data_IF_247715487924
#
_entry.id   IF_247715487924
#
_cell.length_a   1.000
_cell.length_b   1.000
_cell.length_c   1.000
_cell.angle_alpha   90.00
_cell.angle_beta   90.00
_cell.angle_gamma   90.00
#
_symmetry.space_group_name_H-M   'P 1'
#
loop_
_entity.id
_entity.type
_entity.pdbx_description
1 polymer ?
#
# COMPACT_ATOMS: atom_id res chain seq x y z
N UNK A 1 -17.02 -51.01 0.38
CA UNK A 1 -15.50 -50.26 1.60
C UNK A 1 -14.24 -48.86 0.61
N UNK A 2 -14.05 -49.49 -0.52
CA UNK A 2 -13.09 -48.79 -1.05
C UNK A 2 -13.52 -47.43 -1.43
N UNK A 3 -14.92 -47.57 -2.20
CA UNK A 3 -15.05 -46.00 -2.85
C UNK A 3 -15.57 -44.88 -1.78
N UNK A 4 -15.87 -45.54 0.10
CA UNK A 4 -16.05 -44.77 0.87
C UNK A 4 -15.05 -44.10 1.78
N UNK A 5 -13.72 -44.78 1.52
CA UNK A 5 -12.62 -44.51 2.31
C UNK A 5 -11.96 -43.00 1.39
N UNK A 6 -11.88 -43.25 -0.04
CA UNK A 6 -11.99 -42.45 -1.52
C UNK A 6 -12.28 -40.84 -0.77
N UNK A 7 -13.75 -41.14 -1.16
CA UNK A 7 -14.36 -40.04 -0.89
C UNK A 7 -14.11 -38.93 0.72
N UNK A 8 -14.16 -39.63 1.50
CA UNK A 8 -13.67 -38.90 2.60
C UNK A 8 -12.29 -38.42 2.95
N UNK A 9 -11.35 -39.29 2.28
CA UNK A 9 -9.87 -38.53 1.81
C UNK A 9 -10.16 -37.10 1.29
N UNK A 10 -10.54 -37.40 0.20
CA UNK A 10 -10.73 -36.10 -0.57
C UNK A 10 -11.65 -34.97 0.28
N UNK A 11 -12.62 -35.37 0.83
CA UNK A 11 -13.17 -34.22 1.50
C UNK A 11 -12.28 -33.61 2.50
N UNK A 12 -11.48 -34.24 3.36
CA UNK A 12 -10.48 -34.03 4.30
C UNK A 12 -9.62 -33.47 3.05
N UNK A 13 -9.02 -34.08 2.30
CA UNK A 13 -7.72 -32.64 1.74
C UNK A 13 -8.40 -31.85 1.46
N UNK A 14 -9.25 -31.44 0.36
CA UNK A 14 -10.05 -30.19 0.07
C UNK A 14 -10.61 -29.33 1.10
N UNK A 15 -10.83 -29.50 2.65
CA UNK A 15 -10.93 -28.85 4.07
C UNK A 15 -9.74 -28.22 3.89
N UNK A 16 -8.70 -29.18 4.20
CA UNK A 16 -7.29 -28.61 4.90
C UNK A 16 -6.40 -28.06 3.65
N UNK A 17 -6.71 -28.12 2.38
CA UNK A 17 -6.16 -27.09 1.33
C UNK A 17 -6.53 -25.92 1.72
N UNK A 18 -7.84 -25.32 1.68
CA UNK A 18 -8.78 -24.59 1.56
C UNK A 18 -8.71 -23.44 2.98
N UNK A 19 -8.09 -24.13 4.62
CA UNK A 19 -7.85 -23.14 5.42
C UNK A 19 -6.30 -23.13 5.36
N UNK A 20 -5.35 -24.09 4.68
CA UNK A 20 -4.33 -23.44 4.19
C UNK A 20 -3.85 -22.27 3.95
N UNK A 21 -4.61 -22.13 2.32
CA UNK A 21 -4.63 -21.19 1.62
C UNK A 21 -5.18 -19.35 2.11
N UNK A 22 -6.14 -19.96 3.17
CA UNK A 22 -7.05 -18.64 3.55
C UNK A 22 -6.19 -17.76 4.75
N UNK A 23 -5.17 -18.86 5.65
CA UNK A 23 -4.17 -18.25 6.41
C UNK A 23 -2.96 -17.65 5.51
N UNK A 24 -2.26 -18.40 4.81
CA UNK A 24 -0.83 -18.06 3.50
C UNK A 24 -1.01 -16.61 3.11
N UNK A 25 -2.35 -16.20 2.47
CA UNK A 25 -3.09 -14.90 1.95
C UNK A 25 -2.56 -13.79 3.10
N UNK A 26 -2.85 -13.99 3.98
CA UNK A 26 -3.59 -12.36 5.14
C UNK A 26 -1.37 -12.60 6.01
N UNK A 27 -0.91 -13.04 6.25
CA UNK A 27 0.61 -13.59 6.36
C UNK A 27 1.34 -13.18 5.59
N UNK A 28 1.12 -13.82 4.35
CA UNK A 28 2.02 -12.85 3.23
C UNK A 28 1.50 -11.29 3.13
N UNK A 29 0.62 -11.03 2.86
CA UNK A 29 0.16 -9.55 2.71
C UNK A 29 0.97 -8.96 4.12
N UNK A 30 0.75 -9.11 5.27
CA UNK A 30 1.14 -8.16 6.05
C UNK A 30 2.79 -8.27 6.48
N UNK A 31 3.16 -9.09 5.82
CA UNK A 31 5.19 -9.75 6.10
C UNK A 31 5.58 -8.80 4.69
N UNK A 32 4.86 -8.33 3.68
CA UNK A 32 5.56 -7.67 2.56
C UNK A 32 4.89 -5.95 2.67
N UNK A 33 3.78 -5.97 3.46
CA UNK A 33 3.74 -4.40 4.07
C UNK A 33 4.67 -3.98 4.75
N UNK A 34 5.07 -4.95 5.63
CA UNK A 34 5.52 -4.42 7.11
C UNK A 34 7.25 -4.43 6.48
N UNK A 35 7.53 -5.34 5.13
CA UNK A 35 8.87 -4.79 4.30
C UNK A 35 9.16 -3.73 3.76
N UNK A 36 8.12 -3.10 3.06
CA UNK A 36 7.38 -1.76 2.53
C UNK A 36 7.94 -0.15 3.66
N UNK A 37 7.11 -0.79 4.87
CA UNK A 37 7.29 0.14 5.67
C UNK A 37 8.65 0.07 6.13
N UNK A 38 9.38 -0.41 6.42
CA UNK A 38 10.69 -0.83 7.05
C UNK A 38 11.85 -0.04 6.00
N UNK A 39 11.22 0.10 4.80
CA UNK A 39 11.65 0.85 3.49
C UNK A 39 11.90 2.22 3.55
N UNK A 40 10.44 2.26 3.84
CA UNK A 40 10.15 3.58 3.64
C UNK A 40 10.42 4.49 4.55
N UNK A 41 10.43 3.68 6.04
CA UNK A 41 11.42 4.31 7.49
C UNK A 41 12.53 4.76 7.12
N UNK A 42 13.28 3.78 6.49
CA UNK A 42 14.76 3.92 6.33
C UNK A 42 15.12 4.75 5.43
N UNK A 43 14.34 5.11 3.96
CA UNK A 43 14.08 6.34 3.07
C UNK A 43 14.23 7.43 4.13
N UNK A 44 13.18 7.43 4.83
CA UNK A 44 12.97 8.88 5.57
C UNK A 44 14.50 9.23 6.80
N UNK A 45 14.94 8.32 6.88
CA UNK A 45 15.91 8.39 7.85
C UNK A 45 17.39 8.98 6.99
N UNK A 46 17.25 8.51 6.33
CA UNK A 46 18.63 8.34 5.35
C UNK A 46 18.66 9.50 4.16
N UNK A 47 17.63 9.68 3.73
CA UNK A 47 17.47 10.30 2.38
C UNK A 47 17.61 11.63 2.87
N UNK A 48 17.82 12.48 3.05
CA UNK A 48 18.10 13.91 3.62
C UNK A 48 18.27 14.89 2.31
N UNK A 49 17.74 15.39 1.59
CA UNK A 49 18.04 16.17 0.46
C UNK A 49 18.95 17.21 0.77
N UNK A 50 18.65 17.89 1.82
CA UNK A 50 18.97 19.34 2.17
C UNK A 50 20.42 18.73 3.35
N UNK A 51 21.25 18.47 2.48
CA UNK A 51 22.76 17.76 2.83
C UNK A 51 23.45 19.36 3.69
N UNK A 52 22.79 20.49 3.20
CA UNK A 52 23.10 22.02 3.84
C UNK A 52 23.88 22.19 5.25
N UNK A 53 23.28 21.00 5.96
CA UNK A 53 23.64 21.15 7.66
C UNK A 53 24.96 20.58 7.82
N UNK A 54 26.03 21.63 8.50
CA UNK A 54 26.88 20.58 9.51
C UNK A 54 26.81 19.66 10.51
N UNK A 55 25.06 19.60 10.47
CA UNK A 55 24.35 18.84 12.23
C UNK A 55 24.14 17.67 11.93
N UNK A 56 24.19 17.42 10.38
CA UNK A 56 23.66 16.06 9.81
C UNK A 56 22.14 15.71 9.85
N UNK A 57 20.97 14.68 9.59
CA UNK A 57 20.01 14.46 8.45
C UNK A 57 18.97 15.05 9.55
N UNK A 58 18.51 16.55 9.09
CA UNK A 58 17.66 16.93 10.07
C UNK A 58 16.48 17.20 9.58
N UNK A 59 15.98 16.19 8.65
CA UNK A 59 14.63 16.33 8.08
C UNK A 59 14.35 14.95 7.60
N UNK A 60 12.80 14.84 6.98
CA UNK A 60 12.36 13.36 7.35
C UNK A 60 10.91 13.30 6.13
N UNK A 61 12.32 13.34 4.84
CA UNK A 61 11.52 13.41 3.46
C UNK A 61 10.71 11.65 3.54
N UNK A 62 9.67 11.35 2.25
CA UNK A 62 9.53 10.35 2.42
C UNK A 62 9.27 10.61 0.66
N UNK A 63 9.20 9.09 -0.52
CA UNK A 63 9.66 9.19 -1.95
C UNK A 63 8.14 9.85 -2.25
N UNK A 64 8.47 10.49 -3.22
CA UNK A 64 6.92 10.59 -4.32
C UNK A 64 6.55 9.18 -4.70
N UNK A 65 5.44 8.85 -4.82
CA UNK A 65 5.15 7.59 -5.31
C UNK A 65 5.44 7.25 -6.78
N UNK A 66 5.38 5.93 -7.28
CA UNK A 66 5.73 5.89 -8.90
C UNK A 66 4.31 6.18 -9.80
N UNK A 67 4.74 6.43 -10.45
CA UNK A 67 3.18 6.87 -11.48
C UNK A 67 2.74 6.12 -12.50
N UNK A 68 4.26 5.28 -12.99
CA UNK A 68 3.98 4.85 -14.04
C UNK A 68 4.73 2.97 -13.73
N UNK A 69 4.68 3.03 -12.56
CA UNK A 69 4.80 1.58 -11.95
C UNK A 69 6.35 0.95 -12.82
N UNK A 70 7.19 1.75 -13.09
CA UNK A 70 9.03 1.39 -13.64
C UNK A 70 9.77 1.09 -12.24
N UNK A 71 9.27 1.84 -11.02
CA UNK A 71 9.91 1.31 -9.75
C UNK A 71 10.59 2.96 -9.13
N UNK A 72 10.45 3.63 -9.78
CA UNK A 72 11.15 4.98 -9.55
C UNK A 72 10.32 5.85 -9.14
N UNK A 73 10.55 6.71 -8.34
CA UNK A 73 9.58 7.74 -7.71
C UNK A 73 9.73 9.13 -8.66
N UNK A 74 8.42 9.62 -8.94
CA UNK A 74 8.71 10.96 -9.69
C UNK A 74 8.45 11.65 -8.59
N UNK A 75 9.55 12.27 -8.46
CA UNK A 75 9.71 13.78 -7.58
C UNK A 75 10.08 14.98 -9.12
N UNK A 76 9.28 15.94 -8.43
CA UNK A 76 8.73 16.40 -7.25
C UNK A 76 6.74 15.94 -7.83
N UNK A 77 6.40 15.65 -7.16
CA UNK A 77 4.75 14.78 -7.09
C UNK A 77 4.21 15.83 -6.58
N UNK A 78 4.11 17.20 -6.84
CA UNK A 78 3.00 18.59 -6.41
C UNK A 78 2.51 18.96 -5.11
N UNK A 79 1.60 19.52 -4.90
CA UNK A 79 1.65 20.47 -3.42
C UNK A 79 0.73 19.92 -2.81
N UNK A 80 -0.22 18.78 -2.82
CA UNK A 80 -1.39 17.92 -2.08
C UNK A 80 -0.92 16.65 -2.17
N UNK A 81 -1.20 16.33 -0.95
CA UNK A 81 -0.94 14.55 -1.17
C UNK A 81 -1.10 13.50 -2.35
N UNK A 82 -0.11 12.39 -2.85
CA UNK A 82 -0.62 11.92 -3.75
C UNK A 82 -0.29 10.46 -3.60
N UNK A 83 -1.11 9.66 -4.41
CA UNK A 83 -0.70 8.44 -4.65
C UNK A 83 0.16 7.87 -6.03
N UNK A 84 0.22 6.65 -5.88
CA UNK A 84 0.72 5.88 -6.76
C UNK A 84 1.17 3.92 -6.35
N UNK A 85 2.36 3.99 -7.37
CA UNK A 85 2.61 2.39 -6.48
C UNK A 85 4.01 3.23 -5.63
N UNK A 86 4.17 1.86 -4.79
CA UNK A 86 5.44 1.59 -4.16
C UNK A 86 6.93 2.46 -4.98
N UNK A 87 7.71 2.72 -5.36
CA UNK A 87 8.87 2.97 -5.78
C UNK A 87 9.64 2.68 -5.23
N UNK A 88 9.48 0.90 -5.43
CA UNK A 88 10.30 -0.51 -5.05
C UNK A 88 11.96 0.30 -5.16
N UNK A 89 12.13 0.18 -6.88
CA UNK A 89 13.33 0.96 -7.24
C UNK A 89 14.04 1.72 -6.21
N UNK A 90 13.64 2.61 -6.00
CA UNK A 90 13.62 3.68 -5.39
C UNK A 90 14.46 3.61 -4.22
N UNK A 91 13.28 2.69 -3.47
CA UNK A 91 13.82 2.05 -2.21
C UNK A 91 15.09 1.09 -1.62
N UNK A 92 15.45 0.93 -3.18
CA UNK A 92 16.34 -0.19 -2.98
C UNK A 92 15.86 -2.00 -3.19
N UNK A 93 14.59 -2.26 -3.21
CA UNK A 93 13.75 -3.38 -3.06
C UNK A 93 13.93 -3.78 -3.97
N UNK A 94 13.54 -4.88 -4.25
CA UNK A 94 13.02 -5.78 -5.47
C UNK A 94 11.21 -5.59 -5.52
N UNK A 95 10.71 -5.91 -6.20
CA UNK A 95 9.16 -5.42 -6.47
C UNK A 95 8.52 -6.29 -5.56
N UNK A 96 7.68 -5.95 -4.51
CA UNK A 96 6.79 -6.21 -3.62
C UNK A 96 5.70 -6.53 -4.27
N UNK A 97 5.05 -7.68 -3.78
CA UNK A 97 3.20 -8.32 -4.49
C UNK A 97 2.98 -8.80 -2.73
N UNK A 98 1.60 -8.64 -3.51
CA UNK A 98 0.33 -9.11 -2.72
C UNK A 98 0.48 -10.95 -2.87
N UNK A 99 -0.33 -11.39 -2.13
CA UNK A 99 -0.75 -12.94 -2.57
C UNK A 99 -1.69 -13.35 -3.62
N UNK A 100 -1.74 -12.25 -4.07
CA UNK A 100 -2.52 -12.17 -5.58
C UNK A 100 -1.46 -11.67 -6.64
N UNK A 101 -0.35 -11.89 -6.55
CA UNK A 101 0.43 -10.92 -7.36
C UNK A 101 0.41 -9.37 -7.98
N UNK A 102 -0.06 -8.75 -7.05
CA UNK A 102 -0.40 -7.35 -7.27
C UNK A 102 0.86 -6.51 -7.00
N UNK A 103 1.13 -5.10 -6.82
CA UNK A 103 2.57 -4.84 -6.77
C UNK A 103 1.62 -3.75 -5.23
N UNK A 104 2.33 -2.88 -4.42
CA UNK A 104 1.59 -2.05 -3.36
C UNK A 104 1.39 -0.54 -4.18
N UNK A 105 0.13 -0.72 -3.30
CA UNK A 105 -0.06 0.82 -3.51
C UNK A 105 0.66 1.37 -2.49
N UNK A 106 0.94 2.97 -2.66
CA UNK A 106 0.97 3.88 -1.70
C UNK A 106 0.59 5.29 -1.74
N UNK A 107 0.27 5.59 -0.97
CA UNK A 107 -0.04 6.85 -0.57
C UNK A 107 0.80 7.69 0.35
N UNK A 108 1.16 9.23 -0.11
CA UNK A 108 1.92 10.06 0.97
C UNK A 108 1.49 11.24 1.17
N UNK A 109 1.24 11.74 2.54
CA UNK A 109 1.03 13.17 2.99
C UNK A 109 1.41 14.19 2.51
N UNK A 110 0.80 15.29 2.16
CA UNK A 110 1.29 16.58 1.38
C UNK A 110 2.69 17.28 1.91
N UNK A 111 2.39 17.16 3.70
CA UNK A 111 3.84 17.71 4.28
C UNK A 111 5.05 16.68 4.13
N UNK A 112 4.91 15.53 4.22
CA UNK A 112 6.08 14.22 3.98
C UNK A 112 6.95 14.00 2.75
N UNK A 113 5.88 14.53 1.86
CA UNK A 113 6.71 13.44 0.12
C UNK A 113 7.91 14.76 0.01
N UNK A 114 8.93 14.17 -0.40
CA UNK A 114 10.01 14.92 -1.09
C UNK A 114 9.76 16.26 -2.51
N UNK A 115 10.36 17.43 -2.20
CA UNK A 115 9.83 18.37 -2.63
C UNK A 115 9.10 19.26 -1.87
N UNK A 116 8.62 18.96 -1.04
CA UNK A 116 7.51 19.73 -0.23
C UNK A 116 8.02 21.48 -0.01
N UNK A 117 7.38 22.03 0.00
CA UNK A 117 7.62 23.85 -0.09
C UNK A 117 8.58 24.13 1.34
N UNK A 118 8.13 23.08 2.47
CA UNK A 118 8.54 23.34 3.62
C UNK A 118 8.43 21.93 4.08
N UNK A 119 10.12 21.41 4.49
CA UNK A 119 10.64 20.36 5.15
C UNK A 119 10.36 20.00 6.32
N UNK A 120 9.65 19.19 6.52
CA UNK A 120 9.34 18.51 7.94
C UNK A 120 10.87 18.30 8.71
N UNK A 121 10.91 19.05 9.51
CA UNK A 121 12.56 18.80 10.44
C UNK A 121 11.78 17.98 12.00
N UNK A 122 12.74 17.03 11.95
CA UNK A 122 12.84 16.16 13.18
C UNK A 122 12.51 16.76 14.53
N UNK A 123 12.47 18.22 15.20
CA UNK A 123 12.25 18.39 16.08
C UNK A 123 10.73 19.61 16.29
N UNK A 124 10.72 19.28 14.72
CA UNK A 124 9.27 19.71 14.83
C UNK A 124 8.31 19.39 13.43
N UNK A 125 8.13 17.91 13.78
CA UNK A 125 6.93 17.00 13.06
C UNK A 125 5.72 17.83 12.50
N UNK A 126 5.66 18.06 11.25
CA UNK A 126 3.93 18.73 11.05
C UNK A 126 2.55 17.71 11.68
N UNK A 127 1.73 17.64 11.67
CA UNK A 127 0.40 17.64 11.54
C UNK A 127 0.47 16.39 9.82
N UNK A 128 -0.12 15.12 9.97
CA UNK A 128 -0.32 15.22 8.57
C UNK A 128 -1.66 14.70 8.22
N UNK A 129 -2.26 14.89 7.20
CA UNK A 129 -3.77 14.91 6.93
C UNK A 129 -4.44 13.43 6.66
N UNK A 130 -3.74 12.08 6.52
CA UNK A 130 -4.50 11.03 6.29
C UNK A 130 -5.02 10.34 7.90
N UNK A 131 -5.90 9.66 8.00
CA UNK A 131 -6.71 9.10 9.16
C UNK A 131 -6.92 7.23 8.45
N UNK A 132 -6.72 6.60 9.91
CA UNK A 132 -7.01 5.06 9.83
C UNK A 132 -8.27 4.69 10.20
N UNK A 133 -8.92 4.16 9.81
CA UNK A 133 -9.81 3.64 10.48
C UNK A 133 -10.45 2.65 10.59
N UNK A 134 -11.09 1.65 11.31
CA UNK A 134 -12.04 0.68 11.38
C UNK A 134 -13.09 0.46 11.23
N UNK A 135 -14.41 -0.55 11.23
CA UNK A 135 -15.83 -0.52 11.69
C UNK A 135 -16.11 -0.10 12.85
N UNK A 136 -15.04 -0.25 13.81
CA UNK A 136 -15.07 0.16 15.19
C UNK A 136 -14.62 1.27 15.44
N UNK A 137 -14.09 2.50 14.50
CA UNK A 137 -13.93 3.70 14.72
C UNK A 137 -12.68 4.14 14.69
N UNK A 138 -11.75 5.23 14.56
CA UNK A 138 -10.65 5.57 14.44
C UNK A 138 -9.38 4.67 15.15
N UNK A 139 -8.48 4.29 14.25
CA UNK A 139 -7.46 3.66 14.74
C UNK A 139 -6.19 4.77 14.62
N UNK A 140 -5.83 5.14 13.63
CA UNK A 140 -4.74 6.66 14.14
C UNK A 140 -5.25 7.57 12.97
N UNK A 141 -5.13 8.53 13.96
CA UNK A 141 -4.58 10.09 13.35
C UNK A 141 -3.58 10.33 12.84
N UNK A 142 -3.04 11.56 12.08
CA UNK A 142 -1.89 12.04 11.55
C UNK A 142 -0.87 10.88 10.85
N UNK A 143 -1.33 9.96 10.46
CA UNK A 143 -0.90 9.31 9.28
C UNK A 143 -0.32 10.06 7.99
N UNK A 144 1.03 9.10 8.05
CA UNK A 144 2.17 10.56 7.10
C UNK A 144 2.35 9.62 5.82
N UNK A 145 1.82 8.34 5.71
CA UNK A 145 2.01 7.09 4.68
C UNK A 145 0.87 5.99 4.62
N UNK A 146 0.27 5.48 3.68
CA UNK A 146 -0.35 4.51 3.90
C UNK A 146 -0.04 3.81 2.71
N UNK A 147 -0.12 2.15 3.11
CA UNK A 147 0.38 1.17 2.06
C UNK A 147 -0.65 0.05 2.10
N UNK A 148 -0.75 -0.11 0.76
CA UNK A 148 -1.83 -1.00 0.56
C UNK A 148 -1.67 -2.67 -0.24
N UNK A 149 -2.14 -3.67 -0.01
CA UNK A 149 -2.11 -4.20 -0.78
C UNK A 149 -3.50 -4.54 -1.35
N UNK A 150 -3.85 -4.64 -2.52
CA UNK A 150 -4.66 -4.66 -2.95
C UNK A 150 -6.03 -5.97 -3.16
N UNK A 151 -4.75 -7.07 -3.55
CA UNK A 151 -5.61 -8.42 -3.37
C UNK A 151 -5.72 -8.95 -4.45
N UNK A 152 -7.00 -9.72 -4.52
CA UNK A 152 -7.69 -10.49 -6.28
C UNK A 152 -8.59 -9.32 -6.98
N UNK A 153 -8.16 -9.13 -8.28
CA UNK A 153 -9.82 -8.58 -8.47
C UNK A 153 -10.67 -8.94 -7.97
N UNK A 154 -11.77 -7.81 -7.55
CA UNK A 154 -13.26 -7.60 -7.07
C UNK A 154 -13.93 -7.17 -8.42
N UNK A 155 -15.44 -7.66 -8.01
CA UNK A 155 -16.10 -7.08 -9.34
C UNK A 155 -16.37 -5.40 -9.23
N UNK A 156 -16.23 -4.86 -10.52
CA UNK A 156 -16.23 -3.42 -10.81
C UNK A 156 -14.92 -2.96 -10.93
N UNK A 157 -13.75 -3.20 -10.59
CA UNK A 157 -12.35 -3.09 -11.10
C UNK A 157 -11.74 -3.98 -12.20
N UNK A 158 -11.10 -2.93 -13.21
CA UNK A 158 -10.10 -3.34 -14.11
C UNK A 158 -8.76 -2.90 -14.05
N UNK A 159 -7.90 -4.06 -14.03
CA UNK A 159 -6.87 -2.97 -13.92
C UNK A 159 -5.85 -3.17 -15.39
N UNK A 160 -6.61 -3.14 -16.54
CA UNK A 160 -6.17 -2.61 -17.80
C UNK A 160 -5.03 -1.89 -18.15
N UNK A 161 -3.78 -2.13 -18.73
CA UNK A 161 -2.74 -1.49 -19.01
C UNK A 161 -3.14 -0.58 -19.68
N UNK A 162 -4.20 -0.21 -21.18
CA UNK A 162 -4.54 0.46 -21.85
C UNK A 162 -5.11 2.00 -21.46
N UNK A 163 -4.80 3.12 -21.98
CA UNK A 163 -3.89 3.40 -22.82
C UNK A 163 -1.87 2.65 -22.70
N UNK A 164 -0.60 2.31 -23.02
CA UNK A 164 -0.19 2.22 -23.00
C UNK A 164 0.99 0.71 -22.72
N UNK A 165 2.38 0.40 -22.57
CA UNK A 165 2.36 -1.03 -22.57
C UNK A 165 2.25 -1.20 -20.53
N UNK A 166 1.55 -2.55 -20.74
CA UNK A 166 2.97 -2.94 -19.30
C UNK A 166 3.72 -3.06 -18.57
N UNK A 167 4.26 -2.39 -17.70
CA UNK A 167 5.46 -2.13 -16.92
C UNK A 167 5.57 -3.18 -15.68
N UNK A 168 6.47 -3.30 -15.04
CA UNK A 168 6.45 -3.90 -13.83
C UNK A 168 5.21 -4.27 -12.95
N UNK A 169 5.21 -2.64 -12.64
CA UNK A 169 3.58 -2.83 -11.62
C UNK A 169 2.85 -2.26 -12.24
N UNK A 170 2.77 -1.23 -13.69
CA UNK A 170 1.89 -0.18 -13.64
C UNK A 170 1.90 -0.74 -15.57
N UNK A 171 1.34 0.43 -15.97
CA UNK A 171 1.55 0.87 -17.32
C UNK A 171 2.59 2.64 -17.84
N UNK A 172 3.05 3.01 -19.01
CA UNK A 172 3.51 3.25 -19.21
C UNK A 172 2.47 4.70 -19.44
N UNK A 173 1.28 4.79 -19.25
CA UNK A 173 0.18 5.90 -19.38
C UNK A 173 0.00 5.95 -17.86
N UNK A 174 0.15 6.93 -17.52
CA UNK A 174 -0.75 7.32 -16.16
C UNK A 174 -1.95 7.22 -16.41
N UNK A 175 -2.65 7.70 -17.63
CA UNK A 175 -4.10 7.66 -17.75
C UNK A 175 -4.43 6.45 -17.77
N UNK A 176 -3.65 5.34 -17.51
CA UNK A 176 -3.99 3.89 -17.76
C UNK A 176 -4.74 3.52 -16.20
N UNK A 177 -6.04 2.63 -16.87
CA UNK A 177 -6.98 2.12 -15.53
C UNK A 177 -5.97 1.05 -14.25
N UNK A 178 -4.83 0.80 -15.10
CA UNK A 178 -3.33 0.36 -14.27
C UNK A 178 -3.07 1.16 -13.24
N UNK A 179 -2.86 2.21 -13.93
CA UNK A 179 -2.16 3.39 -12.90
C UNK A 179 -2.83 4.03 -11.71
N UNK A 180 -4.47 3.68 -11.50
CA UNK A 180 -4.86 4.39 -10.81
C UNK A 180 -6.02 3.90 -9.76
N UNK A 181 -5.26 4.22 -8.33
CA UNK A 181 -5.96 3.28 -7.25
C UNK A 181 -7.80 2.83 -7.35
N UNK A 182 -8.65 3.97 -7.75
CA UNK A 182 -10.05 3.19 -8.14
C UNK A 182 -10.15 2.21 -8.42
N UNK A 183 -9.47 1.55 -9.92
CA UNK A 183 -9.56 0.28 -10.27
C UNK A 183 -8.35 -1.14 -8.91
N UNK A 184 -7.79 -1.12 -8.31
CA UNK A 184 -7.35 -1.81 -7.18
C UNK A 184 -8.51 -1.74 -5.33
N UNK A 185 -8.63 -0.59 -5.37
CA UNK A 185 -9.05 -0.42 -3.60
C UNK A 185 -10.75 -0.58 -3.92
N UNK A 186 -11.18 -1.03 -2.39
CA UNK A 186 -12.61 -1.24 -2.48
C UNK A 186 -13.09 -0.37 -0.98
N UNK A 187 -14.25 -0.33 -1.17
CA UNK A 187 -14.84 0.52 -0.56
C UNK A 187 -15.62 -0.52 1.04
N UNK A 188 -15.64 0.00 2.27
CA UNK A 188 -16.55 -0.40 3.04
C UNK A 188 -16.88 0.56 3.82
N UNK A 189 -17.73 0.70 4.94
CA UNK A 189 -18.42 1.43 5.88
C UNK A 189 -18.69 3.18 5.23
N UNK A 190 -19.17 3.23 3.81
CA UNK A 190 -18.22 4.66 3.26
C UNK A 190 -16.65 5.25 3.08
N UNK A 191 -16.11 4.85 3.41
CA UNK A 191 -14.47 4.92 2.92
C UNK A 191 -14.16 3.81 1.61
N UNK A 192 -13.58 4.85 1.02
CA UNK A 192 -13.06 4.22 0.18
C UNK A 192 -11.76 4.46 0.11
N UNK A 193 -10.82 3.27 -0.12
CA UNK A 193 -8.99 3.22 0.31
C UNK A 193 -8.29 3.78 -1.63
N UNK A 194 -9.17 3.91 -1.97
CA UNK A 194 -8.50 4.89 -3.23
C UNK A 194 -8.10 6.12 -2.60
N UNK A 195 -8.96 6.61 -1.94
CA UNK A 195 -9.26 8.66 -2.07
C UNK A 195 -8.99 8.53 -0.31
N UNK A 196 -7.89 9.48 -0.56
CA UNK A 196 -7.19 10.57 0.38
C UNK A 196 -8.64 11.27 1.02
N UNK A 197 -8.69 11.76 2.49
CA UNK A 197 -7.48 11.57 2.98
C UNK A 197 -7.97 10.34 4.14
N UNK A 198 -9.46 9.39 4.37
CA UNK A 198 -9.68 8.83 5.02
C UNK A 198 -9.53 6.75 4.46
N UNK A 199 -8.64 6.31 5.22
CA UNK A 199 -8.52 5.16 5.07
C UNK A 199 -9.17 3.80 5.79
N UNK A 200 -9.52 2.70 6.02
CA UNK A 200 -9.76 2.04 6.74
C UNK A 200 -9.88 0.07 6.64
N UNK A 201 -9.65 -0.35 7.84
CA UNK A 201 -8.73 -1.52 7.67
C UNK A 201 -9.77 -2.49 7.35
N UNK A 202 -9.18 -3.66 6.85
CA UNK A 202 -10.55 -4.85 6.65
C UNK A 202 -11.37 -5.58 7.98
N UNK A 203 -12.22 -5.70 7.97
CA UNK A 203 -12.98 -6.11 8.60
C UNK A 203 -12.68 -8.03 8.89
N UNK A 204 -12.57 -7.86 10.24
CA UNK A 204 -11.80 -9.51 10.67
C UNK A 204 -12.88 -10.89 10.16
N UNK A 205 -13.90 -10.52 9.38
CA UNK A 205 -14.89 -11.28 9.84
C UNK A 205 -14.58 -12.31 8.05
N UNK A 206 -14.33 -13.03 8.02
CA UNK A 206 -14.10 -14.30 6.97
C UNK A 206 -15.78 -14.64 6.00
N UNK A 207 -17.03 -13.84 6.78
CA UNK A 207 -18.12 -14.37 6.22
C UNK A 207 -18.62 -12.63 5.11
N UNK A 208 -17.57 -11.68 5.49
CA UNK A 208 -18.09 -10.47 4.99
C UNK A 208 -17.00 -9.84 3.45
N UNK A 209 -15.97 -11.03 3.11
CA UNK A 209 -14.69 -10.41 2.08
C UNK A 209 -15.47 -10.63 0.67
N UNK A 210 -16.72 -10.89 0.27
CA UNK A 210 -17.01 -10.98 -1.12
C UNK A 210 -16.46 -9.77 -2.10
N UNK A 211 -16.41 -8.29 -1.68
CA UNK A 211 -16.57 -6.98 -2.34
C UNK A 211 -14.92 -6.22 -1.64
N UNK A 212 -14.58 -6.80 -0.66
CA UNK A 212 -13.63 -6.07 0.48
C UNK A 212 -12.43 -6.83 0.73
N UNK A 213 -11.02 -7.09 0.10
CA UNK A 213 -9.87 -7.49 0.71
C UNK A 213 -8.52 -6.88 0.44
N UNK A 214 -8.61 -5.51 0.33
CA UNK A 214 -7.84 -4.62 0.93
C UNK A 214 -6.95 -5.08 2.59
N UNK A 215 -5.38 -5.28 2.37
CA UNK A 215 -4.84 -4.94 3.35
C UNK A 215 -4.53 -4.27 3.69
N UNK A 216 -4.11 -3.14 4.60
CA UNK A 216 -3.67 -1.46 4.78
C UNK A 216 -2.75 -1.91 6.14
N UNK A 217 -1.47 -0.56 6.29
CA UNK A 217 -0.82 -0.63 6.73
C UNK A 217 -0.12 0.88 7.20
N UNK A 218 -0.52 1.70 8.09
CA UNK A 218 -0.35 2.73 8.04
C UNK A 218 1.34 3.25 8.16
N UNK A 219 1.84 4.43 8.12
CA UNK A 219 3.03 5.30 9.03
C UNK A 219 2.43 6.35 9.85
N UNK A 220 2.61 6.37 10.52
CA UNK A 220 3.16 7.71 12.02
C UNK A 220 3.91 8.48 11.82
N UNK A 221 4.00 10.47 11.89
CA UNK A 221 4.96 10.91 11.77
C UNK A 221 6.19 10.51 12.88
N UNK A 222 5.77 10.34 14.01
CA UNK A 222 6.81 9.34 15.25
C UNK A 222 7.55 8.23 14.56
N UNK A 223 7.18 7.61 13.46
CA UNK A 223 7.95 6.66 12.99
C UNK A 223 9.22 6.87 12.22
N UNK A 224 8.79 7.90 11.50
CA UNK A 224 10.57 8.91 10.87
C UNK A 224 11.34 9.07 11.29
#
# INVERSE_FOLDING_TARGET
MMLLTVSVAAFLLSGMSRISHQLSSPFHNTRVLAEAKNALIAYARLSDPDLSADTGLNYRYLPCPDQDGDGLAESPCGASSVEGWLPWMSLGLAPLRDASGTCLRYFVAAAYKQGTATPPLVSALPNAEFTLNSRSGLVAADVVAVLIAPGNVVAGQSRSAAPGNVTECGSTASASKRNQADNYMDTTAGINNALAPDFILSPLSLNDTGSFNDVVISLLSGEL
#
